data_IF_898107807687
#
_entry.id   IF_898107807687
#
_cell.length_a   1.000
_cell.length_b   1.000
_cell.length_c   1.000
_cell.angle_alpha   90.00
_cell.angle_beta   90.00
_cell.angle_gamma   90.00
#
_symmetry.space_group_name_H-M   'P 1'
#
loop_
_entity.id
_entity.type
_entity.pdbx_description
1 polymer ?
#
# COMPACT_ATOMS: atom_id res chain seq x y z
N UNK A 1 6.54 -16.19 -17.58
CA UNK A 1 6.79 -14.99 -16.91
C UNK A 1 5.32 -13.83 -16.86
N UNK A 2 4.61 -14.41 -15.72
CA UNK A 2 3.61 -13.69 -15.42
C UNK A 2 3.63 -11.94 -15.33
N UNK A 3 3.43 -11.58 -16.32
CA UNK A 3 3.84 -9.76 -16.70
C UNK A 3 2.30 -8.98 -15.38
N UNK A 4 2.60 -8.75 -14.58
CA UNK A 4 2.04 -8.12 -13.04
C UNK A 4 1.40 -6.62 -13.87
N UNK A 5 -0.11 -6.66 -13.09
CA UNK A 5 -1.17 -5.81 -14.18
C UNK A 5 -0.21 -4.43 -14.30
N UNK A 6 0.62 -4.33 -13.02
CA UNK A 6 1.48 -2.74 -12.81
C UNK A 6 2.59 -2.81 -13.80
N UNK A 7 2.93 -3.59 -14.43
CA UNK A 7 4.18 -4.10 -14.82
C UNK A 7 3.39 -3.37 -16.68
N UNK A 8 2.33 -4.18 -16.97
CA UNK A 8 1.15 -3.79 -17.76
C UNK A 8 1.02 -1.85 -18.25
N UNK A 9 0.50 -1.59 -16.92
CA UNK A 9 0.80 -0.40 -16.71
C UNK A 9 1.74 0.88 -17.16
N UNK A 10 2.87 0.42 -16.53
CA UNK A 10 3.90 1.34 -16.76
C UNK A 10 4.48 1.43 -18.00
N UNK A 11 4.16 0.15 -19.15
CA UNK A 11 4.84 0.23 -20.25
C UNK A 11 3.99 0.25 -21.06
N UNK A 12 3.17 1.72 -20.57
CA UNK A 12 2.14 2.20 -21.62
C UNK A 12 0.69 1.19 -22.05
N UNK A 13 1.12 -0.17 -21.77
CA UNK A 13 0.17 -0.90 -22.08
C UNK A 13 -1.64 -1.23 -21.89
N UNK A 14 -2.57 -0.73 -22.36
CA UNK A 14 -3.61 -0.49 -21.76
C UNK A 14 -3.99 -1.70 -21.10
N UNK A 15 -4.58 -2.61 -19.80
CA UNK A 15 -4.57 -3.33 -19.62
C UNK A 15 -6.07 -4.29 -19.81
N UNK A 16 -7.20 -3.05 -20.60
CA UNK A 16 -8.42 -3.39 -20.72
C UNK A 16 -8.30 -4.30 -22.13
N UNK A 17 -6.79 -4.45 -22.73
CA UNK A 17 -6.98 -5.15 -24.02
C UNK A 17 -6.03 -6.11 -23.97
N UNK A 18 -6.53 -7.19 -23.24
CA UNK A 18 -5.48 -8.64 -23.56
C UNK A 18 -6.80 -9.68 -24.33
N UNK A 19 -6.63 -9.75 -26.11
CA UNK A 19 -8.25 -11.02 -26.48
C UNK A 19 -9.99 -10.74 -25.90
N UNK A 20 -10.16 -9.53 -25.51
CA UNK A 20 -11.79 -9.77 -25.38
C UNK A 20 -12.28 -9.71 -24.21
N UNK A 21 -11.33 -9.91 -23.24
CA UNK A 21 -12.20 -9.98 -21.97
C UNK A 21 -12.22 -8.71 -21.13
N UNK A 22 -13.07 -8.10 -20.62
CA UNK A 22 -13.36 -7.01 -19.78
C UNK A 22 -12.49 -7.66 -18.57
N UNK A 23 -11.93 -5.92 -18.06
CA UNK A 23 -10.61 -6.08 -17.69
C UNK A 23 -11.37 -6.45 -15.37
N UNK A 24 -11.53 -7.31 -14.97
CA UNK A 24 -11.62 -8.09 -14.04
C UNK A 24 -11.35 -6.20 -12.62
N UNK A 25 -12.37 -6.25 -12.27
CA UNK A 25 -12.38 -5.15 -11.13
C UNK A 25 -12.58 -5.70 -9.93
N UNK A 26 -11.76 -4.86 -8.81
CA UNK A 26 -11.85 -5.12 -7.41
C UNK A 26 -12.34 -4.61 -6.75
N UNK A 27 -12.94 -4.51 -5.44
CA UNK A 27 -13.51 -4.37 -4.62
C UNK A 27 -12.88 -3.59 -3.37
N UNK A 28 -11.41 -4.48 -3.06
CA UNK A 28 -10.15 -4.29 -2.54
C UNK A 28 -9.25 -4.34 -3.37
N UNK A 29 -8.69 -2.89 -3.32
CA UNK A 29 -7.29 -2.56 -3.83
C UNK A 29 -6.51 -2.46 -2.14
N UNK A 30 -4.91 -2.75 -2.13
CA UNK A 30 -4.07 -3.02 -1.22
C UNK A 30 -2.26 -2.41 -1.85
N UNK A 31 -2.17 -1.19 -1.23
CA UNK A 31 -1.23 -1.00 -1.56
C UNK A 31 0.26 -0.42 -0.80
N UNK A 32 1.19 -0.69 -0.98
CA UNK A 32 2.19 0.06 -0.56
C UNK A 32 3.44 1.16 -2.11
N UNK A 33 3.10 1.99 -2.41
CA UNK A 33 3.66 2.77 -3.51
C UNK A 33 4.84 2.11 -2.90
N UNK A 34 5.79 2.38 -3.71
CA UNK A 34 7.61 2.81 -3.89
C UNK A 34 8.51 3.95 -3.08
N UNK A 35 7.36 4.87 -2.54
CA UNK A 35 7.16 6.42 -2.03
C UNK A 35 9.09 6.82 -2.22
N UNK A 36 9.40 7.55 -3.36
CA UNK A 36 10.50 8.74 -3.26
C UNK A 36 10.23 9.73 -2.16
N UNK A 37 11.47 10.02 -1.17
CA UNK A 37 11.33 11.17 -0.34
C UNK A 37 12.94 10.94 0.07
N UNK A 38 13.31 12.60 0.28
CA UNK A 38 14.94 13.53 0.27
C UNK A 38 14.98 12.93 1.90
N UNK A 39 16.08 12.19 2.05
CA UNK A 39 16.78 11.83 3.45
C UNK A 39 17.27 13.74 3.89
N UNK A 40 17.30 14.09 4.82
CA UNK A 40 17.99 15.07 5.62
C UNK A 40 19.70 15.35 5.64
N UNK A 41 20.34 13.98 6.01
CA UNK A 41 21.55 13.60 5.75
C UNK A 41 22.05 12.53 5.14
N UNK A 42 23.50 12.93 4.06
CA UNK A 42 23.95 11.99 3.05
C UNK A 42 24.23 10.69 4.23
N UNK A 43 24.12 10.94 5.36
CA UNK A 43 24.81 9.47 6.34
C UNK A 43 23.13 8.46 6.52
N UNK A 44 22.44 9.09 6.45
CA UNK A 44 21.54 8.49 6.21
C UNK A 44 20.75 7.54 5.03
N UNK A 45 21.36 7.77 4.11
CA UNK A 45 21.08 7.20 2.38
C UNK A 45 21.51 5.57 2.31
N UNK A 46 22.44 5.08 3.57
CA UNK A 46 23.08 3.63 3.24
C UNK A 46 21.13 3.20 3.33
N UNK A 47 20.83 3.51 4.43
CA UNK A 47 19.28 3.02 4.74
C UNK A 47 17.95 3.20 4.04
N UNK A 48 17.79 4.47 3.14
CA UNK A 48 17.31 4.61 2.39
C UNK A 48 16.56 3.41 1.55
N UNK A 49 15.37 3.89 1.02
CA UNK A 49 14.70 3.21 0.22
C UNK A 49 15.09 2.76 -0.95
N UNK A 50 15.75 3.44 -1.67
CA UNK A 50 16.52 3.42 -3.15
C UNK A 50 17.73 2.81 -3.33
N UNK A 51 18.55 2.38 -2.00
CA UNK A 51 19.18 1.47 -2.37
C UNK A 51 18.97 -0.05 -2.20
N UNK A 52 17.67 -0.20 -1.79
CA UNK A 52 17.13 -1.45 -1.90
C UNK A 52 16.23 -2.21 -3.00
N UNK A 53 15.64 -0.66 -3.56
CA UNK A 53 14.31 -0.78 -4.41
C UNK A 53 14.66 0.32 -5.45
N UNK A 54 13.65 0.30 -7.19
CA UNK A 54 13.73 1.50 -7.36
C UNK A 54 12.04 1.86 -6.76
N UNK A 55 12.38 3.19 -6.53
CA UNK A 55 11.67 4.23 -6.52
C UNK A 55 10.55 4.35 -7.19
N UNK A 56 9.39 5.21 -6.80
CA UNK A 56 9.00 6.12 -8.11
C UNK A 56 8.59 7.91 -7.10
N UNK A 57 8.41 8.44 -8.51
CA UNK A 57 8.42 9.73 -8.11
C UNK A 57 6.40 9.98 -7.93
N UNK A 58 6.70 10.82 -7.30
CA UNK A 58 4.77 11.14 -6.61
C UNK A 58 4.27 11.17 -7.97
N UNK A 59 4.90 11.99 -9.41
CA UNK A 59 3.89 11.98 -10.33
C UNK A 59 3.48 11.11 -11.13
N UNK A 60 4.88 9.90 -11.13
CA UNK A 60 4.67 8.21 -11.34
C UNK A 60 3.43 7.78 -11.09
N UNK A 61 3.06 8.15 -9.29
CA UNK A 61 2.83 6.88 -8.63
C UNK A 61 1.17 7.43 -9.27
N UNK A 62 0.92 9.15 -9.32
CA UNK A 62 -0.30 8.95 -9.24
C UNK A 62 -0.92 9.24 -10.87
N UNK A 63 0.00 9.13 -11.73
CA UNK A 63 -0.33 8.76 -12.85
C UNK A 63 -0.70 7.19 -13.96
N UNK A 64 -0.42 6.37 -12.40
CA UNK A 64 -1.25 5.20 -12.19
C UNK A 64 -2.47 5.06 -12.46
N UNK A 65 -3.17 4.40 -13.45
CA UNK A 65 -4.74 3.96 -13.91
C UNK A 65 -5.12 3.09 -13.13
N UNK A 66 -4.98 3.68 -11.42
CA UNK A 66 -6.27 3.01 -10.20
C UNK A 66 -7.16 2.10 -10.50
N UNK A 67 -7.66 3.95 -10.77
CA UNK A 67 -8.96 4.38 -11.05
C UNK A 67 -9.59 3.04 -12.02
N UNK A 68 -8.69 2.73 -12.98
CA UNK A 68 -9.59 1.40 -13.69
C UNK A 68 -9.61 -0.34 -13.60
N UNK A 69 -8.69 -0.03 -12.40
CA UNK A 69 -8.95 -1.18 -11.54
C UNK A 69 -10.45 -1.30 -10.53
N UNK A 70 -10.43 -0.41 -10.15
CA UNK A 70 -11.46 -0.52 -9.09
C UNK A 70 -13.13 -0.72 -9.52
N UNK A 71 -13.92 -1.64 -8.89
CA UNK A 71 -14.88 -1.82 -8.76
C UNK A 71 -16.31 -0.40 -8.36
N UNK A 72 -17.20 -0.30 -8.72
CA UNK A 72 -17.88 0.64 -8.52
C UNK A 72 -17.65 1.11 -6.85
N UNK A 73 -17.97 0.18 -5.90
CA UNK A 73 -18.10 0.06 -4.94
C UNK A 73 -16.51 -0.52 -4.20
N UNK A 74 -15.36 0.55 -3.98
CA UNK A 74 -14.14 -0.06 -3.63
C UNK A 74 -13.37 0.53 -2.22
N UNK A 75 -13.01 -0.14 -1.54
CA UNK A 75 -11.98 0.52 -0.50
C UNK A 75 -10.71 0.05 -0.63
N UNK A 76 -9.35 0.90 -1.23
CA UNK A 76 -8.64 1.19 -1.63
C UNK A 76 -7.83 1.31 0.22
N UNK A 77 -6.85 0.59 0.48
CA UNK A 77 -5.79 0.55 1.27
C UNK A 77 -4.56 0.77 1.52
N UNK A 78 -3.89 1.74 1.91
CA UNK A 78 -2.71 2.54 1.19
C UNK A 78 -2.11 2.40 2.77
N UNK A 79 -0.50 2.02 2.27
CA UNK A 79 0.45 2.53 2.96
C UNK A 79 1.30 3.79 2.73
N UNK A 80 1.67 4.48 3.44
CA UNK A 80 2.77 5.45 4.10
C UNK A 80 3.50 5.91 4.58
N UNK A 81 4.71 6.67 3.87
CA UNK A 81 5.63 7.06 4.59
C UNK A 81 5.30 8.14 5.13
N UNK A 82 5.75 9.07 6.55
CA UNK A 82 5.09 10.07 7.04
C UNK A 82 6.07 11.41 6.43
N UNK A 83 7.28 10.95 5.63
CA UNK A 83 7.76 12.02 4.89
C UNK A 83 6.91 12.82 3.80
N UNK A 84 6.10 11.76 3.00
CA UNK A 84 5.28 11.94 1.87
C UNK A 84 3.87 12.10 2.28
N UNK A 85 3.04 12.32 3.56
CA UNK A 85 1.95 12.58 4.04
C UNK A 85 1.35 13.18 3.34
N UNK A 86 1.79 14.20 2.91
CA UNK A 86 0.90 15.04 1.78
C UNK A 86 0.76 14.91 0.83
N UNK A 87 1.85 14.24 -0.10
CA UNK A 87 1.50 13.82 -1.53
C UNK A 87 0.77 12.43 -1.64
N UNK A 88 1.03 11.95 -0.28
CA UNK A 88 -0.16 10.72 -0.17
C UNK A 88 -1.38 10.99 -0.50
N UNK A 89 -2.04 11.97 -0.05
CA UNK A 89 -3.51 12.32 -0.63
C UNK A 89 -3.89 13.09 -1.61
N UNK A 90 -3.13 13.42 -2.22
CA UNK A 90 -3.35 13.75 -3.95
C UNK A 90 -3.07 12.66 -4.76
N UNK A 91 -2.03 11.73 -4.26
CA UNK A 91 -2.15 10.30 -4.93
C UNK A 91 -3.73 9.69 -4.67
N UNK A 92 -4.16 9.57 -3.61
CA UNK A 92 -5.58 9.14 -3.34
C UNK A 92 -7.03 9.90 -4.37
N UNK A 93 -6.32 11.13 -4.60
CA UNK A 93 -7.53 12.02 -5.47
C UNK A 93 -7.28 11.72 -6.48
N UNK A 94 -5.48 11.42 -7.32
CA UNK A 94 -5.75 11.29 -8.11
C UNK A 94 -6.10 9.60 -9.16
N UNK A 95 -6.26 8.88 -8.20
CA UNK A 95 -6.78 7.66 -8.17
C UNK A 95 -8.07 7.21 -8.01
N UNK A 96 -8.59 8.42 -7.91
CA UNK A 96 -10.11 8.86 -7.95
C UNK A 96 -10.95 8.11 -6.17
N UNK A 97 -10.09 8.14 -5.59
CA UNK A 97 -10.54 7.57 -3.70
C UNK A 97 -10.68 8.90 -2.88
N UNK A 98 -11.43 8.63 -2.05
CA UNK A 98 -11.88 9.62 -1.15
C UNK A 98 -11.31 9.05 0.56
N UNK A 99 -10.50 9.85 1.16
CA UNK A 99 -10.30 9.35 2.14
C UNK A 99 -11.14 9.20 3.43
N UNK A 100 -11.05 8.15 4.34
CA UNK A 100 -12.15 7.96 5.17
C UNK A 100 -11.62 7.95 6.85
N UNK A 101 -9.91 7.25 6.87
CA UNK A 101 -9.82 6.91 8.02
C UNK A 101 -8.20 6.27 8.12
N UNK A 102 -7.52 6.50 9.32
CA UNK A 102 -6.52 5.39 9.39
C UNK A 102 -6.79 3.91 9.37
N UNK A 103 -6.96 3.29 8.41
CA UNK A 103 -7.03 2.15 8.79
C UNK A 103 -5.83 1.07 9.59
N UNK A 104 -5.10 1.28 9.56
CA UNK A 104 -3.78 0.69 10.60
C UNK A 104 -2.79 1.34 11.04
N UNK A 105 -2.51 1.46 12.36
CA UNK A 105 -1.08 1.90 12.92
C UNK A 105 -0.21 0.39 13.16
N UNK A 106 1.01 0.32 11.97
CA UNK A 106 1.98 -0.59 12.41
C UNK A 106 3.28 -0.17 13.64
N UNK A 107 2.74 -0.66 14.88
CA UNK A 107 4.03 -0.67 15.44
C UNK A 107 4.73 -1.34 15.58
N UNK A 108 6.35 -1.27 14.95
CA UNK A 108 7.50 -1.59 14.56
C UNK A 108 7.97 -2.08 16.04
N UNK A 109 8.00 -3.14 16.30
CA UNK A 109 9.16 -4.00 16.95
C UNK A 109 10.08 -4.59 16.66
N UNK A 110 11.29 -4.89 17.29
CA UNK A 110 12.47 -5.15 16.84
C UNK A 110 12.90 -6.72 16.25
N UNK A 111 13.41 -6.89 15.56
CA UNK A 111 13.25 -7.89 14.81
C UNK A 111 13.25 -9.62 16.02
N UNK A 112 13.80 -9.43 16.71
CA UNK A 112 14.24 -10.68 17.99
C UNK A 112 13.91 -9.95 19.29
N UNK A 113 13.41 -9.00 19.31
CA UNK A 113 12.66 -8.88 21.14
C UNK A 113 11.78 -7.58 20.92
N UNK A 114 10.95 -7.64 21.86
CA UNK A 114 9.27 -7.35 21.96
C UNK A 114 9.95 -5.56 21.71
N UNK A 115 10.74 -5.26 22.52
CA UNK A 115 11.06 -3.82 22.42
C UNK A 115 10.63 -2.96 20.78
N UNK A 116 10.32 -1.81 20.98
CA UNK A 116 10.21 -0.99 20.22
C UNK A 116 11.21 -0.36 19.17
N UNK A 117 10.91 -0.89 17.92
CA UNK A 117 12.36 -1.09 16.89
C UNK A 117 12.44 0.69 17.26
N UNK A 118 13.74 0.41 16.73
CA UNK A 118 14.55 1.92 16.78
C UNK A 118 15.00 2.51 15.63
N UNK A 119 13.87 3.33 14.90
CA UNK A 119 13.94 3.63 13.00
C UNK A 119 15.10 5.09 13.35
N UNK A 120 14.83 5.72 12.23
CA UNK A 120 15.83 7.10 11.99
C UNK A 120 14.64 7.76 12.20
N UNK A 121 14.99 9.01 12.65
CA UNK A 121 14.49 10.29 12.32
C UNK A 121 15.28 10.86 13.36
N UNK A 122 14.68 12.25 12.09
CA UNK A 122 15.74 13.47 13.18
C UNK A 122 14.95 14.42 14.41
N UNK A 123 13.76 14.18 14.49
CA UNK A 123 12.92 14.72 15.49
C UNK A 123 12.56 13.73 16.54
N UNK A 124 11.96 12.66 16.40
CA UNK A 124 11.46 11.50 16.80
C UNK A 124 12.27 10.24 16.23
N UNK A 125 12.02 9.10 17.22
CA UNK A 125 12.35 7.71 16.36
C UNK A 125 11.32 7.07 15.65
N UNK A 126 11.63 7.00 14.17
CA UNK A 126 10.39 6.92 13.64
C UNK A 126 9.90 4.84 13.69
N UNK A 127 9.24 4.51 14.60
CA UNK A 127 8.97 3.25 14.83
C UNK A 127 7.49 2.92 14.37
N UNK A 128 6.45 3.62 14.11
CA UNK A 128 5.46 3.16 13.28
C UNK A 128 5.10 3.57 11.61
N UNK A 129 4.35 3.04 10.86
CA UNK A 129 3.80 3.53 10.04
C UNK A 129 2.17 3.18 10.10
N UNK A 130 1.80 3.98 8.72
CA UNK A 130 0.17 4.15 8.76
C UNK A 130 0.08 3.26 7.35
N UNK A 131 -1.33 3.00 7.28
CA UNK A 131 -2.24 2.36 6.09
C UNK A 131 -3.20 3.22 6.44
N UNK A 132 -3.66 3.88 5.00
CA UNK A 132 -5.08 4.73 5.04
C UNK A 132 -5.71 3.70 4.44
N UNK A 133 -7.38 4.29 4.71
CA UNK A 133 -8.48 3.94 4.31
C UNK A 133 -8.81 4.81 3.27
N UNK A 134 -9.04 4.49 2.03
CA UNK A 134 -9.94 6.03 1.21
C UNK A 134 -11.18 4.64 0.57
N UNK A 135 -12.49 5.29 0.06
CA UNK A 135 -13.21 4.93 -0.88
C UNK A 135 -13.36 5.04 -1.81
N UNK A 136 -14.11 4.44 -3.20
CA UNK A 136 -14.69 4.92 -4.15
C UNK A 136 -16.34 4.41 -4.41
N UNK A 137 -16.89 5.26 -4.39
CA UNK A 137 -18.60 4.62 -4.31
C UNK A 137 -18.63 4.70 -2.36
N UNK A 138 -19.62 3.52 -2.14
CA UNK A 138 -19.99 3.03 -0.60
C UNK A 138 -19.87 1.62 -0.90
N UNK A 139 -18.64 0.95 -0.40
CA UNK A 139 -18.17 -0.05 0.19
C UNK A 139 -18.65 -0.13 1.34
N UNK A 140 -19.28 -1.65 1.90
CA UNK A 140 -19.38 -2.01 3.33
C UNK A 140 -18.65 -2.55 3.63
N UNK A 141 -18.41 -2.44 4.95
CA UNK A 141 -17.43 -3.10 5.55
C UNK A 141 -18.50 -4.54 6.25
N UNK A 142 -17.99 -5.73 6.38
CA UNK A 142 -18.73 -6.66 6.91
C UNK A 142 -18.64 -6.76 8.48
N UNK A 143 -17.36 -6.27 9.28
CA UNK A 143 -17.17 -6.72 10.56
C UNK A 143 -16.67 -5.11 11.58
N UNK A 144 -17.26 -5.09 12.33
CA UNK A 144 -16.69 -3.53 12.82
C UNK A 144 -15.78 -4.32 14.42
N UNK A 145 -15.42 -5.13 14.69
CA UNK A 145 -14.20 -5.87 15.54
C UNK A 145 -12.79 -5.61 15.12
N UNK A 146 -12.57 -4.88 13.58
CA UNK A 146 -11.24 -4.96 13.18
C UNK A 146 -10.46 -3.73 14.17
N UNK A 147 -9.64 -3.98 14.97
CA UNK A 147 -8.42 -3.27 15.50
C UNK A 147 -7.75 -2.42 14.55
N UNK A 148 -7.28 -1.09 15.05
CA UNK A 148 -6.39 -0.31 14.15
C UNK A 148 -4.86 -0.71 14.17
N UNK A 149 -4.41 -1.00 15.26
CA UNK A 149 -3.05 -0.68 16.10
C UNK A 149 -2.60 -2.56 15.35
N UNK A 150 -1.42 -2.70 14.77
CA UNK A 150 -0.60 -3.65 14.75
C UNK A 150 0.61 -3.43 15.56
N UNK A 151 0.89 -4.82 16.09
CA UNK A 151 2.45 -4.83 16.48
C UNK A 151 2.55 -6.28 16.33
N UNK A 152 3.77 -6.25 15.52
CA UNK A 152 4.75 -7.37 15.27
C UNK A 152 6.21 -6.64 14.74
N UNK A 153 7.05 -7.57 14.75
CA UNK A 153 8.21 -7.64 14.63
C UNK A 153 8.74 -7.00 12.94
N UNK A 154 9.88 -6.23 12.78
CA UNK A 154 10.28 -5.80 11.56
C UNK A 154 10.76 -7.08 10.69
N UNK A 155 10.16 -7.59 9.52
CA UNK A 155 10.59 -8.71 8.85
C UNK A 155 12.03 -7.87 7.49
N UNK A 156 11.59 -8.34 6.85
CA UNK A 156 12.76 -8.31 5.55
C UNK A 156 12.26 -6.86 5.26
N UNK A 157 13.71 -5.85 4.64
CA UNK A 157 13.78 -4.33 4.24
C UNK A 157 12.15 -3.86 3.90
N UNK A 158 11.41 -3.12 4.25
CA UNK A 158 9.84 -2.39 3.85
C UNK A 158 9.05 -3.56 3.96
N UNK A 159 9.26 -5.25 4.24
CA UNK A 159 8.18 -5.61 4.20
C UNK A 159 6.90 -5.31 4.94
N UNK A 160 5.42 -5.22 4.89
CA UNK A 160 4.27 -4.89 5.75
C UNK A 160 4.02 -6.18 6.43
N UNK A 161 3.47 -5.80 7.56
CA UNK A 161 2.97 -7.12 8.12
C UNK A 161 1.69 -7.88 7.64
N UNK A 162 1.85 -9.29 7.78
CA UNK A 162 0.82 -10.27 7.11
C UNK A 162 -0.51 -9.80 7.63
N UNK A 163 -0.29 -10.01 8.66
CA UNK A 163 -1.79 -9.44 9.44
C UNK A 163 -2.77 -8.13 9.22
N UNK A 164 -1.87 -7.35 8.33
CA UNK A 164 -2.56 -5.75 7.82
C UNK A 164 -3.70 -6.68 6.52
N UNK A 165 -3.06 -7.77 5.82
CA UNK A 165 -3.99 -8.65 4.84
C UNK A 165 -5.11 -9.19 5.26
N UNK A 166 -4.64 -10.02 6.85
CA UNK A 166 -5.50 -10.95 7.24
C UNK A 166 -7.08 -9.64 7.83
N UNK A 167 -6.80 -8.63 8.43
CA UNK A 167 -7.60 -8.24 8.80
C UNK A 167 -8.38 -7.30 7.54
N UNK A 168 -7.99 -6.81 6.41
CA UNK A 168 -8.69 -6.04 5.56
C UNK A 168 -9.47 -7.39 4.78
N UNK A 169 -9.54 -8.45 4.91
CA UNK A 169 -10.14 -9.70 4.82
C UNK A 169 -11.55 -9.65 5.75
N UNK A 170 -10.97 -9.89 7.19
CA UNK A 170 -11.57 -9.33 8.22
C UNK A 170 -12.36 -8.51 8.15
N UNK A 171 -12.36 -7.27 7.74
CA UNK A 171 -13.33 -5.89 7.76
C UNK A 171 -14.02 -6.02 6.10
N UNK A 172 -13.53 -6.20 5.43
CA UNK A 172 -14.17 -6.13 4.01
C UNK A 172 -14.87 -7.41 3.83
N UNK A 173 -15.00 -8.57 3.98
CA UNK A 173 -15.27 -10.08 3.54
C UNK A 173 -14.44 -10.17 2.48
N UNK A 174 -14.41 -11.91 2.29
CA UNK A 174 -13.66 -12.20 1.01
C UNK A 174 -14.26 -11.75 -0.59
N UNK A 175 -13.74 -10.44 -0.77
CA UNK A 175 -14.36 -10.22 -1.97
C UNK A 175 -13.25 -10.13 -3.19
N UNK A 176 -13.09 -9.86 -4.17
CA UNK A 176 -12.12 -9.79 -5.44
C UNK A 176 -11.22 -8.54 -4.81
N UNK A 177 -9.88 -9.19 -4.70
CA UNK A 177 -8.59 -8.53 -4.16
C UNK A 177 -7.59 -8.24 -5.21
N UNK A 178 -7.31 -7.10 -5.03
CA UNK A 178 -5.49 -7.71 -5.85
C UNK A 178 -4.69 -6.47 -4.62
N UNK A 179 -3.18 -6.59 -4.68
CA UNK A 179 -2.36 -5.86 -4.31
C UNK A 179 -1.46 -5.50 -5.15
N UNK A 180 -1.50 -3.95 -5.08
CA UNK A 180 -0.50 -3.49 -5.77
C UNK A 180 0.85 -3.03 -5.36
N UNK A 181 1.95 -3.22 -6.31
CA UNK A 181 3.76 -3.34 -5.50
C UNK A 181 3.91 -4.28 -5.07
N UNK A 182 3.06 -5.09 -5.16
CA UNK A 182 3.51 -6.89 -4.22
C UNK A 182 4.92 -7.12 -4.62
N UNK A 183 5.97 -7.51 -4.00
CA UNK A 183 6.68 -8.56 -4.23
C UNK A 183 6.91 -9.90 -4.15
N UNK A 184 5.54 -10.49 -3.52
CA UNK A 184 5.34 -12.03 -3.62
C UNK A 184 3.73 -12.28 -3.93
N UNK A 185 3.70 -13.23 -4.63
CA UNK A 185 2.24 -13.37 -4.57
C UNK A 185 1.50 -14.25 -2.97
N UNK A 186 0.50 -13.49 -2.73
CA UNK A 186 -0.32 -13.68 -1.47
C UNK A 186 -1.40 -14.97 -2.21
N UNK A 187 -1.78 -16.14 -1.21
CA UNK A 187 -3.40 -16.59 -1.98
C UNK A 187 -4.41 -15.78 -1.02
N UNK A 188 -5.29 -16.04 -2.54
CA UNK A 188 -6.52 -15.15 -2.57
C UNK A 188 -6.39 -13.55 -3.06
N UNK A 189 -5.09 -13.15 -3.10
CA UNK A 189 -4.29 -11.58 -3.95
C UNK A 189 -4.48 -11.74 -5.38
N UNK A 190 -4.66 -11.30 -6.26
CA UNK A 190 -4.29 -10.98 -7.32
C UNK A 190 -2.90 -9.76 -7.18
N UNK A 191 -2.35 -9.85 -8.15
CA UNK A 191 -0.91 -8.80 -8.25
C UNK A 191 -0.57 -8.37 -9.92
#
# INVERSE_FOLDING_TARGET
>A
MTVTVLTMMRNGLNPTVVRGNVMKKYSIIYADPPWHYKTYSPKGNGRSAEKHYPTMSIAEIKALPVEKLAAEDCALFMWITFPCMKEAFEVLEAWGFQYKAVAFVWVKQNRISDGLFWGMGYWTRSNAEICVLATKGHPKRMSSGVHQVIMSHVQRHSQKPDEARERIVQLMGDLPRIELFARQKTDGWDV
#
